data_IF_483046602509
#
_entry.id   IF_483046602509
#
_cell.length_a   1.000
_cell.length_b   1.000
_cell.length_c   1.000
_cell.angle_alpha   90.00
_cell.angle_beta   90.00
_cell.angle_gamma   90.00
#
_symmetry.space_group_name_H-M   'P 1'
#
loop_
_entity.id
_entity.type
_entity.pdbx_description
1 polymer ?
#
# COMPACT_ATOMS: atom_id res chain seq x y z
N UNK A 1 1.74 15.02 -16.06
CA UNK A 1 0.28 14.92 -15.52
C UNK A 1 0.03 14.96 -14.36
N UNK A 2 -1.77 15.18 -14.46
CA UNK A 2 -1.41 15.32 -12.60
C UNK A 2 -1.24 13.93 -11.80
N UNK A 3 -1.07 14.05 -10.47
CA UNK A 3 -0.75 12.81 -9.78
C UNK A 3 -2.07 12.49 -9.67
N UNK A 4 -1.84 10.91 -9.62
CA UNK A 4 -2.97 10.00 -9.73
C UNK A 4 -2.77 9.20 -7.89
N UNK A 5 -4.03 9.17 -7.59
CA UNK A 5 -4.55 8.55 -5.96
C UNK A 5 -5.41 7.21 -6.60
N UNK A 6 -4.54 6.21 -5.22
CA UNK A 6 -5.15 4.99 -5.55
C UNK A 6 -6.32 5.27 -3.88
N UNK A 7 -7.26 3.90 -3.46
CA UNK A 7 -7.65 3.98 -2.12
C UNK A 7 -6.91 3.01 -1.49
N UNK A 8 -6.22 3.01 -0.14
CA UNK A 8 -6.02 1.30 -0.04
C UNK A 8 -6.49 1.11 1.25
N UNK A 9 -6.58 -0.64 1.38
CA UNK A 9 -7.68 -0.85 2.66
C UNK A 9 -7.77 -0.78 3.71
N UNK A 10 -6.68 0.05 4.17
CA UNK A 10 -5.97 0.08 5.39
C UNK A 10 -6.70 1.54 5.61
N UNK A 11 -6.76 2.35 4.91
CA UNK A 11 -8.05 3.65 4.83
C UNK A 11 -9.21 2.99 5.20
N UNK A 12 -10.11 2.48 4.74
CA UNK A 12 -11.00 1.79 5.16
C UNK A 12 -11.46 0.25 5.52
N UNK A 13 -10.72 0.01 6.62
CA UNK A 13 -10.35 -1.47 7.12
C UNK A 13 -11.95 -2.03 7.44
N UNK A 14 -12.10 -3.05 7.22
CA UNK A 14 -13.15 -4.15 7.53
C UNK A 14 -14.35 -4.01 6.38
N UNK A 15 -13.99 -3.38 5.25
CA UNK A 15 -15.34 -2.94 4.16
C UNK A 15 -14.94 -4.48 3.04
N UNK A 16 -16.00 -4.94 2.54
CA UNK A 16 -15.83 -5.63 1.41
C UNK A 16 -15.53 -4.89 0.16
N UNK A 17 -14.87 -5.56 -0.79
CA UNK A 17 -14.47 -5.61 -1.95
C UNK A 17 -15.40 -4.17 -2.95
N UNK A 18 -16.48 -4.94 -3.03
CA UNK A 18 -17.39 -4.24 -3.56
C UNK A 18 -17.54 -3.19 -2.82
N UNK A 19 -18.11 -2.45 -1.81
CA UNK A 19 -18.32 -1.79 -1.35
C UNK A 19 -16.89 -0.31 -1.14
N UNK A 20 -15.83 -1.33 -1.34
CA UNK A 20 -14.69 -0.37 -1.33
C UNK A 20 -14.44 0.54 -2.62
N UNK A 21 -14.41 -0.45 -3.71
CA UNK A 21 -15.22 0.13 -5.39
C UNK A 21 -15.61 1.63 -5.30
N UNK A 22 -16.66 1.45 -4.50
CA UNK A 22 -17.97 2.40 -4.56
C UNK A 22 -17.71 3.43 -3.91
N UNK A 23 -16.94 3.58 -2.74
CA UNK A 23 -16.30 4.41 -2.30
C UNK A 23 -14.99 5.10 -2.24
N UNK A 24 -14.31 4.33 -2.88
CA UNK A 24 -13.35 4.80 -4.02
C UNK A 24 -13.76 5.77 -5.06
N UNK A 25 -14.58 5.55 -5.74
CA UNK A 25 -15.26 6.03 -7.17
C UNK A 25 -16.51 7.34 -6.72
N UNK A 26 -16.46 7.24 -5.77
CA UNK A 26 -17.82 8.46 -5.22
C UNK A 26 -16.90 9.50 -4.42
N UNK A 27 -15.39 9.21 -3.84
CA UNK A 27 -14.63 9.93 -3.23
C UNK A 27 -14.07 10.63 -4.65
N UNK A 28 -13.61 9.91 -5.91
CA UNK A 28 -13.19 10.75 -6.66
C UNK A 28 -11.69 9.81 -6.92
N UNK A 29 -11.47 9.23 -6.44
CA UNK A 29 -9.78 8.21 -6.64
C UNK A 29 -9.67 7.74 -7.85
N UNK A 30 -8.32 7.57 -8.02
CA UNK A 30 -8.13 7.52 -9.49
C UNK A 30 -8.58 6.00 -9.87
N UNK A 31 -7.83 5.00 -8.73
CA UNK A 31 -7.90 3.73 -8.34
C UNK A 31 -8.35 3.15 -6.79
N UNK A 32 -8.39 1.72 -7.16
CA UNK A 32 -8.52 0.73 -5.78
C UNK A 32 -7.66 0.03 -5.43
N UNK A 33 -7.07 0.08 -4.09
CA UNK A 33 -6.35 -1.24 -4.14
C UNK A 33 -7.29 -2.22 -3.05
N UNK A 34 -7.03 -3.63 -3.38
CA UNK A 34 -8.11 -4.28 -2.73
C UNK A 34 -7.30 -5.72 -1.80
N UNK A 35 -7.24 -6.04 -0.47
CA UNK A 35 -7.27 -7.04 -0.06
C UNK A 35 -8.06 -8.30 0.02
N UNK A 36 -7.03 -8.60 -1.11
CA UNK A 36 -7.50 -10.30 -1.42
C UNK A 36 -6.27 -11.25 -1.18
N UNK A 37 -5.48 -10.62 -0.10
CA UNK A 37 -4.44 -12.12 0.14
C UNK A 37 -4.83 -11.22 1.67
N UNK A 38 -5.53 -12.46 2.98
CA UNK A 38 -6.38 -11.39 3.76
C UNK A 38 -4.92 -12.38 4.86
N UNK A 39 -4.73 -11.03 5.91
CA UNK A 39 -3.53 -11.17 7.00
C UNK A 39 -4.32 -12.33 7.84
N UNK A 40 -5.56 -12.50 7.94
CA UNK A 40 -5.94 -13.21 9.21
C UNK A 40 -6.00 -12.50 10.84
N UNK A 41 -6.28 -11.14 10.09
CA UNK A 41 -6.83 -10.30 11.43
C UNK A 41 -8.24 -10.34 11.89
N UNK A 42 -8.53 -9.92 13.06
CA UNK A 42 -10.07 -9.79 13.66
C UNK A 42 -10.64 -9.06 12.99
N UNK A 43 -11.66 -9.32 12.54
CA UNK A 43 -12.74 -8.54 11.64
C UNK A 43 -12.08 -8.03 10.18
N UNK A 44 -11.02 -8.71 10.12
CA UNK A 44 -10.74 -8.55 8.38
C UNK A 44 -11.93 -9.58 7.55
N UNK A 45 -12.16 -8.56 6.68
CA UNK A 45 -12.95 -9.56 5.19
C UNK A 45 -11.84 -11.05 4.96
N UNK A 46 -12.69 -12.37 5.15
CA UNK A 46 -11.55 -13.01 4.32
C UNK A 46 -12.25 -13.58 2.75
N UNK A 47 -10.67 -12.45 2.52
CA UNK A 47 -11.53 -12.38 0.82
C UNK A 47 -10.08 -13.15 0.17
N UNK A 48 -10.85 -14.22 -0.61
CA UNK A 48 -9.79 -14.91 -1.39
C UNK A 48 -10.60 -15.20 -2.80
N UNK A 49 -10.08 -14.39 -4.00
CA UNK A 49 -11.32 -14.37 -5.02
C UNK A 49 -10.59 -15.35 -5.93
N UNK A 50 -9.80 -16.10 -5.90
CA UNK A 50 -9.24 -17.35 -6.49
C UNK A 50 -10.13 -18.24 -5.77
N UNK A 51 -10.87 -18.48 -5.10
CA UNK A 51 -11.30 -19.37 -4.49
C UNK A 51 -12.84 -18.93 -3.96
N UNK A 52 -13.08 -17.92 -5.19
CA UNK A 52 -14.72 -17.32 -4.81
C UNK A 52 -15.33 -17.12 -6.50
N UNK A 53 -15.73 -17.63 -7.38
CA UNK A 53 -16.66 -16.89 -8.28
C UNK A 53 -17.31 -16.04 -8.41
N UNK A 54 -18.32 -16.26 -7.42
CA UNK A 54 -19.20 -15.28 -7.54
C UNK A 54 -18.93 -14.30 -7.22
N UNK A 55 -18.11 -13.71 -5.93
CA UNK A 55 -17.81 -12.10 -5.58
C UNK A 55 -16.83 -11.58 -6.48
N UNK A 56 -15.55 -12.54 -7.62
CA UNK A 56 -15.04 -11.98 -8.38
C UNK A 56 -15.68 -11.63 -9.67
N UNK A 57 -16.89 -12.36 -9.56
CA UNK A 57 -17.97 -11.46 -10.79
C UNK A 57 -18.30 -10.16 -10.02
N UNK A 58 -18.57 -10.08 -8.89
CA UNK A 58 -19.31 -9.24 -8.69
C UNK A 58 -18.30 -8.15 -8.10
N UNK A 59 -16.89 -8.37 -8.36
CA UNK A 59 -16.45 -6.77 -7.99
C UNK A 59 -15.75 -6.71 -9.60
N UNK A 60 -15.75 -7.88 -10.59
CA UNK A 60 -15.41 -7.45 -11.90
C UNK A 60 -16.56 -6.49 -12.34
N UNK A 61 -17.42 -7.04 -12.28
CA UNK A 61 -19.03 -6.08 -12.78
C UNK A 61 -18.73 -4.57 -11.74
N UNK A 62 -18.46 -4.52 -10.47
CA UNK A 62 -18.62 -3.27 -9.78
C UNK A 62 -17.56 -2.30 -10.35
N UNK A 63 -16.33 -3.22 -10.90
CA UNK A 63 -15.23 -2.16 -11.42
C UNK A 63 -15.69 -1.61 -12.74
N UNK A 64 -15.97 -2.21 -13.67
CA UNK A 64 -16.75 -2.09 -14.88
C UNK A 64 -18.10 -1.07 -14.64
N UNK A 65 -18.81 -0.92 -14.00
CA UNK A 65 -20.02 -0.54 -13.67
C UNK A 65 -19.39 0.99 -13.28
N UNK A 66 -18.30 1.14 -12.69
CA UNK A 66 -18.30 2.09 -11.85
C UNK A 66 -17.03 2.91 -12.64
N UNK A 67 -16.41 2.22 -13.65
CA UNK A 67 -15.00 2.68 -14.44
C UNK A 67 -14.09 2.89 -13.67
N UNK A 68 -13.93 2.25 -12.27
CA UNK A 68 -12.88 2.16 -11.66
C UNK A 68 -11.71 0.81 -12.05
N UNK A 69 -10.68 1.47 -11.67
CA UNK A 69 -9.37 0.52 -11.47
C UNK A 69 -8.95 -0.27 -10.74
N UNK A 70 -8.52 -1.32 -10.73
CA UNK A 70 -7.67 -2.12 -9.96
C UNK A 70 -6.27 -1.58 -9.73
N UNK A 71 -5.73 -1.03 -8.55
CA UNK A 71 -4.15 -0.51 -8.59
C UNK A 71 -3.46 -1.98 -8.50
N UNK A 72 -3.72 -1.91 -7.21
CA UNK A 72 -2.77 -3.36 -6.25
C UNK A 72 -3.68 -4.25 -5.55
N UNK A 73 -3.13 -5.81 -5.32
CA UNK A 73 -3.65 -6.57 -4.63
C UNK A 73 -2.58 -6.49 -3.17
N UNK A 74 -3.52 -7.14 -2.08
CA UNK A 74 -2.49 -6.94 -1.00
C UNK A 74 -2.72 -7.72 0.04
N UNK A 75 -2.48 -8.47 1.27
CA UNK A 75 -0.79 -8.06 1.47
C UNK A 75 -0.64 -9.65 1.60
N UNK A 76 1.08 -9.95 0.52
CA UNK A 76 1.80 -10.75 0.47
C UNK A 76 2.98 -10.75 1.44
N UNK A 77 2.61 -11.54 2.62
CA UNK A 77 3.84 -11.47 3.76
C UNK A 77 4.66 -12.68 3.76
N UNK A 78 5.95 -12.39 3.80
CA UNK A 78 7.42 -13.37 4.00
C UNK A 78 7.30 -13.87 5.67
N UNK A 79 6.76 -15.06 5.24
CA UNK A 79 7.18 -16.07 6.58
C UNK A 79 7.39 -17.16 6.25
N UNK A 80 7.47 -17.99 6.86
CA UNK A 80 7.63 -19.36 7.94
C UNK A 80 6.71 -20.27 7.36
N UNK A 81 5.84 -19.99 7.77
CA UNK A 81 3.92 -20.35 7.83
C UNK A 81 3.05 -19.85 7.25
N UNK A 82 3.59 -19.02 5.71
CA UNK A 82 2.61 -19.00 4.92
C UNK A 82 2.51 -19.45 3.69
N UNK A 83 2.21 -19.75 2.77
CA UNK A 83 2.05 -20.44 1.41
C UNK A 83 3.02 -19.76 0.90
N UNK A 84 3.81 -20.76 -0.53
CA UNK A 84 4.71 -20.40 -1.12
C UNK A 84 4.64 -20.17 -2.55
N UNK A 85 2.95 -20.66 -2.78
CA UNK A 85 2.49 -20.29 -3.99
C UNK A 85 1.33 -19.53 -4.47
N UNK A 86 1.62 -18.30 -5.06
CA UNK A 86 0.26 -17.16 -5.21
C UNK A 86 -0.20 -16.84 -6.27
N UNK A 87 0.15 -18.04 -7.57
CA UNK A 87 -0.47 -17.74 -8.94
C UNK A 87 -1.83 -17.55 -8.87
N UNK A 88 -2.07 -18.13 -8.05
CA UNK A 88 -3.91 -18.11 -8.26
C UNK A 88 -4.43 -16.52 -8.18
N UNK A 89 -4.02 -16.06 -7.43
CA UNK A 89 -4.07 -14.99 -6.59
C UNK A 89 -3.85 -13.45 -7.28
N UNK A 90 -2.45 -14.06 -7.49
CA UNK A 90 -1.83 -13.11 -9.23
C UNK A 90 -2.59 -13.01 -10.42
N UNK A 91 -3.21 -14.37 -10.63
CA UNK A 91 -3.87 -14.37 -11.69
C UNK A 91 -5.16 -13.54 -11.40
N UNK A 92 -5.52 -13.93 -10.61
CA UNK A 92 -7.28 -13.21 -10.40
C UNK A 92 -7.18 -11.84 -10.26
N UNK A 93 -6.13 -10.84 -9.48
CA UNK A 93 -5.98 -9.90 -9.31
C UNK A 93 -5.53 -9.08 -11.11
N UNK A 94 -4.28 -9.48 -11.80
CA UNK A 94 -4.05 -9.43 -12.71
C UNK A 94 -5.49 -9.47 -13.93
N UNK A 95 -6.08 -10.18 -13.76
CA UNK A 95 -7.47 -10.62 -14.86
C UNK A 95 -8.57 -9.08 -14.28
N UNK A 96 -8.30 -8.71 -13.00
CA UNK A 96 -9.13 -7.94 -12.60
C UNK A 96 -8.64 -6.33 -13.10
N UNK A 97 -7.37 -6.44 -13.39
CA UNK A 97 -6.55 -5.17 -13.77
C UNK A 97 -5.51 -4.23 -12.93
N UNK A 98 -4.93 -5.30 -11.97
CA UNK A 98 -4.28 -5.14 -10.91
C UNK A 98 -3.02 -5.23 -11.90
N UNK A 99 -2.04 -4.24 -11.38
CA UNK A 99 -0.30 -4.35 -11.82
C UNK A 99 0.53 -3.82 -10.29
N UNK A 100 0.04 -4.30 -9.31
CA UNK A 100 1.16 -4.40 -8.24
C UNK A 100 0.60 -4.87 -7.31
N UNK A 101 1.57 -5.93 -6.14
CA UNK A 101 1.44 -6.47 -5.40
C UNK A 101 2.10 -5.65 -4.17
N UNK A 102 1.49 -5.56 -2.97
CA UNK A 102 1.74 -4.83 -1.87
C UNK A 102 2.67 -6.03 -0.80
N UNK A 103 3.84 -5.94 -0.55
CA UNK A 103 4.48 -7.29 0.20
C UNK A 103 5.36 -6.22 1.25
N UNK A 104 5.47 -7.66 2.63
CA UNK A 104 6.26 -6.96 3.77
C UNK A 104 7.04 -8.19 4.10
N UNK A 105 8.49 -8.52 4.55
CA UNK A 105 9.11 -9.23 5.77
C UNK A 105 8.82 -9.30 6.96
N UNK A 106 8.62 -10.69 7.24
CA UNK A 106 8.20 -10.70 8.37
C UNK A 106 8.87 -12.00 9.37
N UNK A 107 10.19 -12.15 8.86
CA UNK A 107 11.18 -13.45 8.86
C UNK A 107 12.08 -13.14 9.39
N UNK A 108 12.81 -13.45 10.31
CA UNK A 108 14.59 -12.71 10.29
C UNK A 108 15.13 -13.68 9.70
N UNK A 109 14.78 -14.62 9.07
CA UNK A 109 15.61 -15.60 7.99
C UNK A 109 15.81 -14.52 6.65
N UNK A 110 16.84 -14.18 6.63
CA UNK A 110 17.31 -13.22 5.50
C UNK A 110 17.70 -14.21 4.32
N UNK A 111 17.61 -14.84 4.54
CA UNK A 111 18.12 -16.38 2.97
C UNK A 111 16.49 -16.40 2.76
N UNK A 112 15.84 -17.24 3.42
CA UNK A 112 14.78 -17.34 3.58
C UNK A 112 13.52 -16.19 2.55
N UNK A 113 13.70 -14.94 3.31
CA UNK A 113 13.14 -13.85 2.39
C UNK A 113 13.65 -13.53 1.41
N UNK A 114 14.82 -13.62 0.63
CA UNK A 114 15.87 -13.69 -0.50
C UNK A 114 14.98 -14.74 -1.52
N UNK A 115 15.09 -15.83 -1.08
CA UNK A 115 14.07 -17.39 -1.59
C UNK A 115 12.98 -16.97 -2.17
N UNK A 116 12.23 -16.47 -1.15
CA UNK A 116 10.91 -16.07 -1.24
C UNK A 116 10.68 -15.02 -2.14
N UNK A 117 11.22 -13.93 -2.46
CA UNK A 117 10.98 -13.21 -3.09
C UNK A 117 11.55 -13.42 -4.46
N UNK A 118 12.39 -14.38 -4.59
CA UNK A 118 12.81 -14.44 -5.81
C UNK A 118 11.77 -15.58 -6.36
N UNK A 119 11.27 -16.70 -5.97
CA UNK A 119 10.13 -16.94 -6.20
C UNK A 119 8.69 -16.10 -6.80
N UNK A 120 8.61 -15.38 -5.88
CA UNK A 120 7.26 -14.44 -6.02
C UNK A 120 7.10 -13.66 -7.19
N UNK A 121 8.75 -13.37 -7.25
CA UNK A 121 8.65 -12.07 -8.65
C UNK A 121 8.79 -13.05 -9.60
N UNK A 122 9.20 -14.30 -9.85
CA UNK A 122 8.72 -15.28 -11.02
C UNK A 122 7.49 -15.36 -11.04
N UNK A 123 6.64 -15.94 -9.81
CA UNK A 123 5.20 -16.26 -10.34
C UNK A 123 4.23 -15.04 -10.93
N UNK A 124 5.01 -14.03 -10.18
CA UNK A 124 3.51 -12.39 -10.50
C UNK A 124 4.51 -12.15 -11.41
N UNK A 125 5.75 -12.02 -12.26
CA UNK A 125 6.02 -11.52 -13.80
C UNK A 125 5.54 -12.91 -14.74
N UNK A 126 4.96 -14.14 -14.65
CA UNK A 126 3.59 -14.51 -15.39
C UNK A 126 2.56 -13.63 -15.49
N UNK A 127 2.10 -12.90 -14.63
CA UNK A 127 0.43 -12.26 -14.83
C UNK A 127 0.89 -10.72 -15.13
N UNK A 128 2.42 -10.11 -15.53
CA UNK A 128 2.75 -8.52 -15.77
C UNK A 128 2.34 -7.97 -14.10
N UNK A 129 2.59 -8.53 -12.95
CA UNK A 129 2.60 -7.99 -11.57
C UNK A 129 4.05 -7.67 -11.56
N UNK A 130 4.07 -6.49 -10.72
CA UNK A 130 5.43 -5.49 -9.96
C UNK A 130 5.03 -6.06 -8.40
N UNK A 131 6.09 -6.52 -7.58
CA UNK A 131 6.06 -6.50 -6.19
C UNK A 131 6.31 -5.58 -5.60
N UNK A 132 5.86 -4.76 -4.96
CA UNK A 132 6.38 -3.94 -4.15
C UNK A 132 6.41 -3.87 -2.13
N UNK A 133 8.01 -3.79 -1.93
CA UNK A 133 8.29 -4.22 -0.79
C UNK A 133 8.40 -2.97 0.17
N UNK A 134 7.21 -2.95 0.99
CA UNK A 134 7.06 -1.84 2.17
C UNK A 134 8.56 -2.64 3.17
N UNK A 135 8.96 -1.70 4.01
CA UNK A 135 9.76 -1.78 5.04
C UNK A 135 8.97 -1.14 6.02
N UNK A 136 7.87 -1.68 6.85
CA UNK A 136 7.16 -0.99 8.09
C UNK A 136 7.99 -1.77 9.37
N UNK A 137 8.08 -0.35 10.62
CA UNK A 137 8.74 -0.31 11.35
C UNK A 137 8.57 -1.80 12.19
N UNK A 138 6.92 -2.24 12.10
CA UNK A 138 6.79 -3.08 13.05
C UNK A 138 7.05 -4.44 12.36
N UNK A 139 8.15 -4.52 11.22
CA UNK A 139 8.00 -6.07 10.48
C UNK A 139 9.70 -6.09 10.77
N UNK A 140 10.39 -7.81 10.15
CA UNK A 140 11.62 -7.65 10.35
C UNK A 140 12.60 -6.75 9.78
N UNK A 141 12.03 -6.12 8.98
CA UNK A 141 12.36 -5.03 7.65
C UNK A 141 12.56 -4.00 7.76
N UNK A 142 12.66 -2.80 8.27
CA UNK A 142 12.09 -2.06 9.10
C UNK A 142 13.16 -0.55 8.41
N UNK A 143 13.97 -0.84 7.64
CA UNK A 143 14.71 0.07 6.99
C UNK A 143 14.75 0.25 5.18
N UNK A 144 14.87 1.41 4.60
CA UNK A 144 15.03 1.67 2.95
C UNK A 144 16.69 0.52 3.03
N UNK A 145 17.34 0.64 3.36
CA UNK A 145 18.69 0.30 3.58
C UNK A 145 18.51 -1.09 3.35
N UNK A 146 18.12 -1.91 4.08
CA UNK A 146 17.95 -3.52 4.06
C UNK A 146 16.52 -3.63 3.07
N UNK A 147 15.50 -2.85 2.56
CA UNK A 147 15.05 -3.21 1.60
C UNK A 147 15.62 -2.97 0.12
N UNK A 148 17.04 -2.10 -0.27
CA UNK A 148 17.66 -2.22 -1.00
C UNK A 148 18.55 -3.45 -1.15
N UNK A 149 19.46 -3.68 -0.13
CA UNK A 149 20.05 -4.80 -0.53
C UNK A 149 19.13 -6.52 -0.37
N UNK A 150 17.84 -6.59 0.28
CA UNK A 150 17.37 -7.41 -0.34
C UNK A 150 16.86 -7.89 -2.03
N UNK A 151 16.25 -6.14 -2.09
CA UNK A 151 16.42 -5.74 -3.88
C UNK A 151 17.40 -6.50 -4.98
N UNK A 152 18.58 -6.05 -4.17
CA UNK A 152 19.58 -6.35 -4.96
C UNK A 152 19.96 -7.69 -5.12
N UNK A 153 19.77 -8.46 -4.08
CA UNK A 153 20.21 -9.71 -3.59
C UNK A 153 19.09 -10.84 -4.10
N UNK A 154 17.91 -10.07 -4.59
CA UNK A 154 16.91 -10.91 -5.43
C UNK A 154 16.92 -10.82 -6.83
N UNK A 155 17.67 -9.48 -6.87
CA UNK A 155 18.09 -9.32 -8.87
C UNK A 155 16.81 -9.09 -9.46
N UNK A 156 15.09 -8.99 -9.30
CA UNK A 156 14.15 -9.32 -10.21
C UNK A 156 13.69 -8.16 -10.46
N UNK A 157 13.69 -7.73 -11.68
CA UNK A 157 13.48 -6.30 -12.07
C UNK A 157 12.04 -5.80 -11.74
N UNK A 158 10.99 -6.71 -11.45
CA UNK A 158 9.70 -6.66 -11.23
C UNK A 158 9.71 -6.36 -9.37
N UNK A 159 11.00 -6.33 -8.98
CA UNK A 159 10.31 -6.12 -7.31
C UNK A 159 11.08 -4.64 -7.21
N UNK A 160 10.10 -3.67 -6.40
CA UNK A 160 10.22 -2.42 -6.36
C UNK A 160 9.86 -1.73 -4.84
N UNK A 161 10.61 -0.92 -4.56
CA UNK A 161 10.73 -0.27 -3.43
C UNK A 161 9.61 0.40 -2.91
N UNK A 162 8.63 0.28 -1.76
CA UNK A 162 7.10 0.98 -1.73
C UNK A 162 7.79 2.08 -0.24
N UNK A 163 7.60 3.36 -0.62
CA UNK A 163 7.81 4.50 0.54
C UNK A 163 6.67 4.89 0.75
N UNK A 164 6.01 4.63 1.79
CA UNK A 164 5.37 4.97 3.02
C UNK A 164 6.14 5.88 4.17
N UNK A 165 5.18 6.93 4.22
CA UNK A 165 5.55 8.35 4.46
C UNK A 165 5.75 8.02 6.04
N UNK A 166 4.37 7.38 6.68
CA UNK A 166 5.28 7.60 8.12
C UNK A 166 6.55 6.34 8.55
N UNK A 167 6.72 5.84 7.51
CA UNK A 167 8.39 5.13 7.53
C UNK A 167 9.24 5.51 7.44
N UNK A 168 9.23 6.38 6.19
CA UNK A 168 10.28 7.54 6.40
C UNK A 168 10.87 8.62 7.00
N UNK A 169 9.51 8.82 7.93
CA UNK A 169 9.91 9.96 9.06
C UNK A 169 10.08 9.27 10.06
N UNK A 170 9.86 8.00 10.65
CA UNK A 170 10.19 7.66 11.98
C UNK A 170 11.10 6.61 11.56
N UNK A 171 12.19 6.12 10.40
CA UNK A 171 13.40 5.85 10.53
C UNK A 171 14.32 7.04 10.24
N UNK A 172 14.09 8.04 10.17
CA UNK A 172 14.89 9.06 9.84
C UNK A 172 15.38 9.37 8.37
N UNK A 173 15.22 9.05 7.62
CA UNK A 173 15.65 8.48 6.23
C UNK A 173 14.99 10.41 5.42
N UNK A 174 16.42 10.87 5.07
CA UNK A 174 17.02 12.26 4.65
C UNK A 174 16.17 12.22 3.03
N UNK A 175 15.83 13.29 2.56
CA UNK A 175 15.90 13.49 1.23
C UNK A 175 16.39 13.12 0.34
N UNK A 176 17.78 13.40 0.89
CA UNK A 176 19.43 13.29 0.39
C UNK A 176 19.50 11.52 0.13
N UNK A 177 19.61 11.11 1.13
CA UNK A 177 19.15 9.36 0.86
C UNK A 177 18.26 8.80 -0.25
N UNK A 178 17.28 9.40 -0.30
CA UNK A 178 16.34 8.80 -1.23
C UNK A 178 16.42 9.53 -2.76
N UNK A 179 17.56 10.86 -2.85
CA UNK A 179 17.55 11.30 -4.30
C UNK A 179 19.33 10.75 -4.19
N UNK A 180 19.60 9.88 -3.32
CA UNK A 180 20.64 9.40 -3.96
C UNK A 180 20.73 7.86 -4.03
N UNK A 181 19.58 7.46 -3.88
CA UNK A 181 18.93 6.24 -4.09
C UNK A 181 18.91 5.83 -6.32
N UNK A 182 19.08 5.05 -6.77
CA UNK A 182 18.32 5.06 -7.97
C UNK A 182 17.20 5.10 -8.39
N UNK A 183 15.98 5.75 -9.07
CA UNK A 183 14.59 6.04 -8.75
C UNK A 183 13.69 5.18 -9.59
N UNK A 184 14.40 4.13 -10.49
CA UNK A 184 13.95 2.79 -10.82
C UNK A 184 13.46 1.84 -9.88
N UNK A 185 14.33 1.87 -8.91
CA UNK A 185 13.95 1.05 -7.68
C UNK A 185 12.49 1.31 -6.47
N UNK A 186 12.11 2.61 -6.85
CA UNK A 186 10.96 2.91 -6.09
C UNK A 186 9.72 2.41 -7.00
N UNK A 187 8.73 2.09 -6.78
CA UNK A 187 7.31 1.74 -6.87
C UNK A 187 5.84 2.59 -6.53
N UNK A 188 5.49 1.94 -5.69
CA UNK A 188 4.02 2.43 -5.00
C UNK A 188 4.81 3.51 -3.75
N UNK A 189 3.96 4.64 -3.54
CA UNK A 189 3.98 5.77 -2.59
C UNK A 189 2.95 5.16 -1.85
N UNK A 190 2.96 4.82 -0.26
CA UNK A 190 1.98 4.99 0.29
C UNK A 190 2.06 6.59 1.24
N UNK A 191 0.83 6.94 1.29
CA UNK A 191 0.41 8.66 1.34
C UNK A 191 -0.25 8.49 2.53
N UNK A 192 0.27 9.28 3.59
CA UNK A 192 -0.47 9.79 4.91
C UNK A 192 0.63 10.20 5.56
N UNK A 193 0.10 11.19 6.80
CA UNK A 193 1.27 11.60 7.81
C UNK A 193 1.37 11.26 8.88
N UNK A 194 2.31 11.69 9.58
CA UNK A 194 2.53 11.07 11.27
C UNK A 194 2.04 12.46 12.18
N UNK A 195 0.98 11.89 12.76
CA UNK A 195 0.35 13.16 13.88
C UNK A 195 1.61 14.04 14.83
N UNK A 196 1.23 14.76 15.22
CA UNK A 196 1.65 15.56 16.02
C UNK A 196 1.81 15.81 17.57
N UNK A 197 0.37 14.98 17.74
CA UNK A 197 0.29 14.74 19.15
C UNK A 197 0.42 13.29 19.29
N UNK A 198 1.20 12.51 20.10
CA UNK A 198 1.21 11.23 20.54
C UNK A 198 1.10 10.95 21.71
N UNK A 199 0.61 12.07 22.56
CA UNK A 199 0.05 12.06 24.18
C UNK A 199 0.13 10.74 23.95
N UNK A 200 0.53 9.49 25.13
CA UNK A 200 -0.44 8.71 25.58
C UNK A 200 -0.78 7.10 24.46
N UNK A 201 -0.34 7.83 23.51
CA UNK A 201 -0.08 6.63 22.10
C UNK A 201 0.57 5.97 21.95
N UNK A 202 0.73 4.72 21.83
CA UNK A 202 2.05 3.63 21.46
C UNK A 202 2.24 3.64 19.80
N UNK A 203 3.24 3.43 19.62
CA UNK A 203 3.65 3.54 18.49
C UNK A 203 3.06 2.98 17.25
N UNK A 204 2.86 1.17 17.35
CA UNK A 204 1.76 0.59 16.87
C UNK A 204 0.54 0.76 16.79
N UNK A 205 -0.27 1.51 17.59
CA UNK A 205 -1.89 2.16 17.67
C UNK A 205 -1.94 3.42 16.27
N UNK A 206 -0.92 4.56 16.76
CA UNK A 206 -0.80 5.07 15.17
C UNK A 206 -0.47 4.49 14.07
N UNK A 207 0.45 3.99 13.62
CA UNK A 207 0.69 2.77 12.55
C UNK A 207 -0.80 2.02 11.89
N UNK A 208 -1.50 1.87 12.52
CA UNK A 208 -2.72 1.01 12.67
C UNK A 208 -4.34 1.65 12.70
N UNK A 209 -3.97 3.08 13.26
CA UNK A 209 -5.46 3.31 13.21
C UNK A 209 -5.45 4.87 13.72
N UNK A 210 -4.01 5.39 13.34
CA UNK A 210 -4.16 6.95 14.10
C UNK A 210 -3.43 8.26 13.40
N UNK A 211 -3.18 7.68 11.51
CA UNK A 211 -2.28 8.21 10.78
C UNK A 211 -3.04 9.59 10.66
N UNK A 212 -2.24 10.58 10.57
CA UNK A 212 -2.69 11.96 10.24
C UNK A 212 -3.03 12.62 8.79
N UNK A 213 -3.92 13.32 8.24
CA UNK A 213 -4.27 13.62 6.68
C UNK A 213 -3.15 14.50 6.31
N UNK A 214 -3.05 14.23 5.23
CA UNK A 214 -1.65 14.79 4.16
C UNK A 214 -1.58 16.27 4.78
N UNK A 215 -0.53 16.99 5.18
CA UNK A 215 -0.17 18.37 5.66
C UNK A 215 -0.42 18.74 6.89
N UNK A 216 -1.20 17.90 7.44
CA UNK A 216 -2.09 17.95 9.15
C UNK A 216 -1.26 16.66 10.17
N UNK A 217 -0.06 16.82 9.86
CA UNK A 217 0.98 16.28 10.64
C UNK A 217 2.45 16.56 10.64
N UNK A 218 3.41 15.70 10.78
CA UNK A 218 4.84 16.72 10.83
C UNK A 218 6.15 16.01 10.38
N UNK A 219 5.58 14.94 9.23
CA UNK A 219 5.83 14.32 7.90
C UNK A 219 6.74 15.72 6.88
N UNK A 220 7.64 15.79 6.70
CA UNK A 220 8.09 16.54 5.33
C UNK A 220 8.02 15.71 3.90
N UNK A 221 6.39 15.43 3.82
CA UNK A 221 5.88 15.56 2.82
C UNK A 221 6.37 16.09 1.75
N UNK A 222 6.55 17.21 1.42
CA UNK A 222 7.14 17.88 0.14
C UNK A 222 8.52 17.67 -0.08
N UNK A 223 9.53 17.45 0.74
CA UNK A 223 10.72 17.44 0.71
C UNK A 223 10.54 16.18 0.01
N UNK A 224 10.23 14.80 0.48
CA UNK A 224 10.30 13.51 0.49
C UNK A 224 9.36 13.37 -0.93
N UNK A 225 8.20 13.82 -1.30
CA UNK A 225 7.46 13.53 -2.84
C UNK A 225 8.30 14.22 -3.43
N UNK A 226 9.42 15.27 -3.68
CA UNK A 226 9.89 16.07 -4.74
C UNK A 226 11.53 14.89 -5.06
N UNK A 227 12.12 14.47 -4.07
CA UNK A 227 12.76 12.94 -3.81
C UNK A 227 12.38 11.87 -4.82
N UNK A 228 11.11 11.60 -4.40
CA UNK A 228 10.91 10.71 -5.10
C UNK A 228 10.20 10.66 -6.54
N UNK A 229 10.43 9.39 -7.40
CA UNK A 229 9.21 9.43 -8.53
C UNK A 229 7.97 9.71 -8.76
N UNK A 230 7.47 10.50 -10.16
CA UNK A 230 6.11 10.74 -9.98
C UNK A 230 5.17 9.22 -9.83
N UNK A 231 4.99 8.48 -9.39
CA UNK A 231 4.38 6.97 -9.23
C UNK A 231 3.22 7.57 -8.64
N UNK A 232 2.06 6.46 -8.94
CA UNK A 232 1.11 6.48 -8.12
C UNK A 232 0.96 6.57 -6.38
N UNK A 233 0.39 7.44 -5.96
CA UNK A 233 0.19 7.89 -4.52
C UNK A 233 -1.21 6.71 -3.76
N UNK A 234 -0.67 5.80 -3.22
CA UNK A 234 -1.72 5.04 -2.53
C UNK A 234 -2.13 5.64 -1.21
N UNK A 235 -3.55 6.07 -1.05
CA UNK A 235 -3.43 6.71 0.60
C UNK A 235 -3.93 5.75 1.21
N UNK A 236 -2.92 5.42 2.12
CA UNK A 236 -3.16 4.53 3.42
C UNK A 236 -3.13 5.17 4.63
N UNK A 237 -4.05 5.34 5.34
CA UNK A 237 -4.31 6.71 6.51
C UNK A 237 -5.46 5.43 7.34
N UNK A 238 -5.36 4.83 7.70
CA UNK A 238 -6.03 4.30 8.67
C UNK A 238 -6.46 4.96 10.13
N UNK A 239 -7.03 5.55 10.37
CA UNK A 239 -7.78 6.27 11.85
C UNK A 239 -9.28 6.34 11.95
N UNK A 240 -9.25 5.35 12.98
CA UNK A 240 -10.43 4.54 13.75
C UNK A 240 -11.14 5.90 14.48
N UNK A 241 -10.50 6.80 14.77
CA UNK A 241 -11.59 8.17 15.19
C UNK A 241 -12.40 8.89 13.74
N UNK A 242 -12.04 9.25 13.24
CA UNK A 242 -11.85 9.73 11.51
C UNK A 242 -13.39 9.02 11.27
N UNK A 243 -12.56 7.76 10.96
CA UNK A 243 -13.88 6.41 10.90
C UNK A 243 -15.19 6.47 11.51
N UNK A 244 -14.71 6.53 12.61
CA UNK A 244 -15.74 6.55 13.52
C UNK A 244 -16.73 8.36 13.62
N UNK A 245 -16.25 8.70 13.24
CA UNK A 245 -16.62 10.52 13.05
C UNK A 245 -17.43 10.54 11.48
N UNK A 246 -16.84 10.00 10.76
CA UNK A 246 -17.30 10.67 9.12
C UNK A 246 -17.74 9.21 8.79
N UNK A 247 -17.50 7.99 9.08
CA UNK A 247 -18.03 6.81 8.25
C UNK A 247 -16.79 6.54 7.49
N UNK A 248 -16.80 5.43 6.81
CA UNK A 248 -15.64 5.16 5.81
C UNK A 248 -15.71 5.94 4.90
N UNK A 249 -16.86 5.60 4.08
CA UNK A 249 -16.85 7.03 2.81
C UNK A 249 -16.61 8.29 3.10
N UNK A 250 -16.93 8.98 4.08
CA UNK A 250 -16.56 10.47 4.29
C UNK A 250 -14.80 10.65 4.58
N UNK A 251 -14.49 9.70 5.51
CA UNK A 251 -12.83 9.80 5.65
C UNK A 251 -12.09 9.46 4.53
N UNK A 252 -12.47 8.39 3.64
CA UNK A 252 -12.39 8.51 2.11
C UNK A 252 -11.79 9.68 1.53
N UNK A 253 -13.14 10.26 1.37
CA UNK A 253 -13.27 11.74 0.93
C UNK A 253 -12.10 12.20 1.47
N UNK A 254 -12.29 12.81 2.61
CA UNK A 254 -11.51 13.69 3.05
C UNK A 254 -9.93 13.42 3.39
N UNK A 255 -9.23 12.20 3.11
CA UNK A 255 -7.89 12.03 2.84
C UNK A 255 -7.67 12.18 1.54
N UNK A 256 -8.40 12.20 0.41
CA UNK A 256 -8.27 12.73 -1.08
C UNK A 256 -8.27 14.11 -0.78
N UNK A 257 -9.19 15.09 -0.33
CA UNK A 257 -9.05 16.30 -0.03
C UNK A 257 -7.82 16.93 -0.08
N UNK A 258 -7.35 16.27 1.47
CA UNK A 258 -6.53 17.05 2.06
C UNK A 258 -5.59 16.07 1.49
N UNK A 259 -5.02 15.20 0.34
CA UNK A 259 -4.04 15.00 -0.34
C UNK A 259 -3.66 16.41 -1.61
N UNK A 260 -5.33 16.19 -2.10
CA UNK A 260 -5.61 16.89 -2.98
C UNK A 260 -4.70 18.47 -2.98
N UNK A 261 -5.41 18.83 -1.90
CA UNK A 261 -4.69 20.33 -1.78
C UNK A 261 -3.38 20.25 -1.20
N UNK A 262 -2.58 19.53 -0.63
CA UNK A 262 -1.43 19.17 -0.06
C UNK A 262 -0.31 19.31 -1.48
N UNK A 263 -1.27 18.91 -2.24
CA UNK A 263 -0.13 19.11 -3.82
C UNK A 263 -0.33 19.94 -4.46
N UNK A 264 -1.82 20.53 -4.69
CA UNK A 264 -1.62 21.75 -5.07
C UNK A 264 -0.99 22.76 -4.44
N UNK A 265 -1.30 23.31 -3.18
CA UNK A 265 -0.71 24.23 -2.14
C UNK A 265 0.95 24.18 -2.53
N UNK A 266 1.38 23.14 -2.75
CA UNK A 266 3.46 22.82 -2.91
C UNK A 266 3.28 22.88 -3.76
N UNK A 267 3.21 22.56 -5.36
CA UNK A 267 3.41 22.66 -6.92
C UNK A 267 3.76 21.47 -7.00
N UNK A 268 3.50 20.34 -6.41
CA UNK A 268 3.87 18.77 -6.60
C UNK A 268 3.47 17.75 -8.27
#
# INVERSE_FOLDING_TARGET
MPRQFSLAYLTVPGIDPVKQIKIAKKAGYDYVSLRTIPMGQTGEPQVHLENDPELTEQVRQTLKDYEMKLFDIELLRIREDLPTDYRAAFEKGAELGATQVLTSVWTKDHSLAVDRYGSFCEQAAQFGLTLNLEFPIVSELTTMQQAMELQDKVGAPNLKILMDMIYVYKTGLTTEEIQAADPSRFGVIHLCDWPADMAGREMVEVVRGGRAYCGEGVVDLKGVLKALPKNVCSIELPNVQEIAARGAAGHAARCLETAKHFFEANGL
#
